data_IF_286708930515
#
_entry.id   IF_286708930515
#
_cell.length_a   1.000
_cell.length_b   1.000
_cell.length_c   1.000
_cell.angle_alpha   90.00
_cell.angle_beta   90.00
_cell.angle_gamma   90.00
#
_symmetry.space_group_name_H-M   'P 1'
#
loop_
_entity.id
_entity.type
_entity.pdbx_description
1 polymer ?
#
# COMPACT_ATOMS: atom_id res chain seq x y z
N UNK A 1 -21.32 -1.20 -24.63
CA UNK A 1 -22.64 -1.45 -24.33
C UNK A 1 -22.88 -2.33 -23.49
N UNK A 2 -21.80 -3.09 -22.58
CA UNK A 2 -22.10 -4.17 -22.17
C UNK A 2 -22.16 -3.14 -20.41
N UNK A 3 -21.91 -2.50 -20.11
CA UNK A 3 -21.50 -1.91 -18.87
C UNK A 3 -22.80 -1.93 -17.69
N UNK A 4 -22.66 -2.47 -16.67
CA UNK A 4 -23.45 -2.23 -15.40
C UNK A 4 -24.15 -1.10 -15.48
N UNK A 5 -25.07 -0.79 -15.00
CA UNK A 5 -25.72 0.12 -14.39
C UNK A 5 -25.60 1.67 -15.36
N UNK A 6 -26.18 3.13 -15.44
CA UNK A 6 -25.53 3.97 -16.15
C UNK A 6 -24.38 4.32 -16.23
N UNK A 7 -23.88 4.24 -17.56
CA UNK A 7 -22.30 4.32 -17.87
C UNK A 7 -21.42 3.75 -17.07
N UNK A 8 -21.96 2.27 -16.51
CA UNK A 8 -21.00 1.93 -15.84
C UNK A 8 -20.58 1.70 -14.40
N UNK A 9 -21.60 2.65 -13.93
CA UNK A 9 -20.84 3.01 -12.15
C UNK A 9 -21.08 1.98 -11.33
N UNK A 10 -22.09 1.01 -11.42
CA UNK A 10 -22.31 -0.53 -10.70
C UNK A 10 -22.03 -1.40 -11.35
N UNK A 11 -20.47 -1.00 -11.85
CA UNK A 11 -19.82 -2.33 -12.73
C UNK A 11 -19.24 -3.14 -11.44
N UNK A 12 -18.25 -1.90 -10.61
CA UNK A 12 -17.59 -2.45 -9.29
C UNK A 12 -18.36 -2.75 -8.39
N UNK A 13 -19.55 -3.04 -8.25
CA UNK A 13 -20.38 -3.36 -6.91
C UNK A 13 -20.36 -5.01 -7.74
N UNK A 14 -20.86 -4.83 -9.02
CA UNK A 14 -21.14 -6.45 -9.77
C UNK A 14 -20.02 -7.13 -9.30
N UNK A 15 -18.92 -7.04 -9.69
CA UNK A 15 -17.69 -7.21 -9.84
C UNK A 15 -17.39 -7.89 -8.02
N UNK A 16 -17.31 -7.21 -7.56
CA UNK A 16 -17.01 -7.30 -5.82
C UNK A 16 -18.34 -8.38 -5.47
N UNK A 17 -19.73 -8.28 -6.18
CA UNK A 17 -20.56 -9.22 -5.72
C UNK A 17 -20.10 -10.71 -6.45
N UNK A 18 -19.93 -10.91 -7.63
CA UNK A 18 -19.63 -12.00 -8.27
C UNK A 18 -18.31 -12.90 -7.36
N UNK A 19 -17.20 -12.01 -7.25
CA UNK A 19 -16.36 -12.79 -6.29
C UNK A 19 -16.42 -12.90 -5.07
N UNK A 20 -17.46 -12.30 -4.11
CA UNK A 20 -17.82 -13.10 -3.07
C UNK A 20 -18.89 -14.66 -3.19
N UNK A 21 -19.49 -14.88 -4.10
CA UNK A 21 -20.65 -15.57 -4.74
C UNK A 21 -20.13 -16.76 -5.54
N UNK A 22 -18.69 -16.11 -5.53
CA UNK A 22 -17.99 -17.39 -6.65
C UNK A 22 -17.32 -18.88 -5.74
N UNK A 23 -17.48 -20.18 -6.05
CA UNK A 23 -17.12 -21.05 -5.38
C UNK A 23 -15.20 -20.96 -5.08
N UNK A 24 -14.71 -21.04 -3.80
CA UNK A 24 -13.60 -21.44 -3.94
C UNK A 24 -12.98 -22.88 -4.54
N UNK A 25 -12.21 -22.58 -5.72
CA UNK A 25 -11.19 -23.61 -6.03
C UNK A 25 -9.98 -24.04 -4.79
N UNK A 26 -9.97 -25.05 -4.38
CA UNK A 26 -8.96 -25.39 -3.78
C UNK A 26 -7.67 -26.57 -4.44
N UNK A 27 -7.07 -26.83 -4.88
CA UNK A 27 -6.34 -27.66 -5.50
C UNK A 27 -5.30 -28.73 -4.26
N UNK A 28 -4.97 -29.70 -4.72
CA UNK A 28 -4.49 -30.86 -3.32
C UNK A 28 -3.31 -30.33 -3.30
N UNK A 29 -2.56 -29.99 -4.25
CA UNK A 29 -1.43 -28.76 -4.34
C UNK A 29 -0.65 -28.31 -3.16
N UNK A 30 -1.78 -27.36 -2.56
CA UNK A 30 -2.07 -26.45 -1.87
C UNK A 30 -1.58 -26.52 -0.40
N UNK A 31 -0.95 -25.62 0.38
CA UNK A 31 -0.53 -25.81 1.52
C UNK A 31 -1.66 -25.01 2.49
N UNK A 32 -2.84 -25.83 2.47
CA UNK A 32 -3.71 -25.20 2.97
C UNK A 32 -3.87 -24.02 4.12
N UNK A 33 -3.46 -24.34 5.22
CA UNK A 33 -3.64 -23.69 6.22
C UNK A 33 -2.55 -21.96 5.99
N UNK A 34 -1.71 -21.88 5.18
CA UNK A 34 -1.42 -21.22 4.40
C UNK A 34 -1.91 -20.32 3.81
N UNK A 35 -2.33 -20.83 3.03
CA UNK A 35 -3.19 -20.36 2.10
C UNK A 35 -4.53 -19.69 2.77
N UNK A 36 -5.22 -19.94 3.43
CA UNK A 36 -5.72 -19.02 4.16
C UNK A 36 -5.81 -17.89 5.12
N UNK A 37 -4.48 -18.41 5.68
CA UNK A 37 -4.04 -17.11 6.57
C UNK A 37 -3.39 -15.90 5.61
N UNK A 38 -3.10 -16.27 4.69
CA UNK A 38 -2.03 -15.54 4.07
C UNK A 38 -2.51 -14.10 3.43
N UNK A 39 -3.70 -14.49 3.10
CA UNK A 39 -4.75 -12.69 2.44
C UNK A 39 -4.96 -11.99 3.52
N UNK A 40 -5.35 -12.75 4.69
CA UNK A 40 -5.98 -12.03 6.06
C UNK A 40 -4.52 -11.30 6.56
N UNK A 41 -3.70 -11.82 6.71
CA UNK A 41 -2.23 -11.55 7.05
C UNK A 41 -2.15 -10.67 6.37
N UNK A 42 -2.36 -10.20 5.30
CA UNK A 42 -1.66 -9.31 4.08
C UNK A 42 -2.62 -8.07 4.38
N UNK A 43 -4.08 -8.32 4.92
CA UNK A 43 -5.08 -7.36 5.03
C UNK A 43 -4.93 -6.63 6.11
N UNK A 44 -4.70 -7.37 7.02
CA UNK A 44 -4.37 -7.13 8.82
C UNK A 44 -3.12 -6.37 9.16
N UNK A 45 -2.00 -6.52 8.29
CA UNK A 45 -0.96 -5.51 8.03
C UNK A 45 -1.31 -4.54 7.63
N UNK A 46 -1.97 -4.06 6.53
CA UNK A 46 -2.43 -3.10 5.73
C UNK A 46 -3.46 -1.83 6.69
N UNK A 47 -4.30 -2.45 7.51
CA UNK A 47 -5.31 -2.08 8.55
C UNK A 47 -4.25 -1.35 9.75
N UNK A 48 -3.23 -2.21 10.08
CA UNK A 48 -2.48 -1.41 11.06
C UNK A 48 -1.48 -0.39 11.01
N UNK A 49 -1.07 -0.05 9.79
CA UNK A 49 -0.83 0.83 9.07
C UNK A 49 -1.74 2.04 8.99
N UNK A 50 -3.37 1.57 9.08
CA UNK A 50 -3.59 2.87 8.94
C UNK A 50 -4.00 3.45 10.32
N UNK A 51 -3.64 2.93 11.70
CA UNK A 51 -3.80 3.49 13.30
C UNK A 51 -2.69 4.50 13.42
N UNK A 52 -1.91 4.86 12.33
CA UNK A 52 -1.00 5.91 12.75
C UNK A 52 -1.51 7.31 12.32
N UNK A 53 -2.29 7.07 11.07
CA UNK A 53 -3.13 8.29 10.93
C UNK A 53 -4.01 9.21 12.13
N UNK A 54 -3.52 10.26 12.45
CA UNK A 54 -3.92 10.58 13.00
C UNK A 54 -5.34 11.24 13.39
N UNK A 55 -6.24 10.52 14.24
CA UNK A 55 -7.42 10.58 14.22
C UNK A 55 -7.97 12.42 15.19
N UNK A 56 -9.21 12.37 14.60
CA UNK A 56 -10.25 14.02 14.78
C UNK A 56 -9.72 14.19 16.50
N UNK A 57 -9.21 13.33 17.56
CA UNK A 57 -9.55 13.58 18.95
C UNK A 57 -8.13 13.52 19.70
N UNK A 58 -7.13 12.86 19.17
CA UNK A 58 -5.69 12.87 20.03
C UNK A 58 -4.61 12.19 18.87
N UNK A 59 -3.94 13.19 18.54
CA UNK A 59 -2.69 13.72 17.33
C UNK A 59 -1.03 12.67 18.08
N UNK A 60 -1.60 12.14 19.53
CA UNK A 60 -0.69 12.08 20.21
C UNK A 60 0.02 10.47 20.48
N UNK A 61 -0.97 9.41 19.70
CA UNK A 61 -1.22 8.23 20.28
C UNK A 61 0.30 7.37 19.78
N UNK A 62 1.02 8.07 19.03
CA UNK A 62 1.70 7.04 18.50
C UNK A 62 3.57 7.63 18.77
N UNK A 63 4.35 8.22 19.69
CA UNK A 63 5.37 8.49 20.07
C UNK A 63 6.66 8.78 19.08
N UNK A 64 6.48 7.15 18.45
CA UNK A 64 7.54 6.47 17.34
C UNK A 64 6.76 6.41 16.25
N UNK A 65 5.81 7.15 15.83
CA UNK A 65 4.92 6.59 14.62
C UNK A 65 5.97 6.16 13.78
N UNK A 66 7.11 6.65 13.05
CA UNK A 66 7.71 6.53 12.07
C UNK A 66 8.18 4.85 12.51
N UNK A 67 8.82 4.56 13.20
CA UNK A 67 9.18 3.33 13.81
C UNK A 67 8.23 1.90 13.35
N UNK A 68 7.10 2.30 13.94
CA UNK A 68 6.36 1.28 13.60
C UNK A 68 5.67 1.05 12.18
N UNK A 69 5.76 2.65 11.23
CA UNK A 69 5.52 2.46 9.98
C UNK A 69 6.56 1.13 9.38
N UNK A 70 7.82 1.69 9.86
CA UNK A 70 8.76 0.25 9.44
C UNK A 70 8.39 -1.02 9.77
N UNK A 71 8.21 -1.28 10.90
CA UNK A 71 7.94 -2.52 11.49
C UNK A 71 6.61 -2.94 10.59
N UNK A 72 5.79 -2.41 10.50
CA UNK A 72 4.72 -3.02 9.30
C UNK A 72 4.83 -3.21 7.91
N UNK A 73 5.65 -2.54 7.38
CA UNK A 73 6.43 -2.55 6.05
C UNK A 73 7.46 -3.89 5.62
N UNK A 74 8.25 -4.14 6.85
CA UNK A 74 8.65 -5.23 6.68
C UNK A 74 8.04 -6.41 7.17
N UNK A 75 7.37 -6.17 7.39
CA UNK A 75 6.19 -7.52 7.80
C UNK A 75 5.43 -7.47 7.00
N UNK A 76 4.94 -6.58 5.97
CA UNK A 76 4.12 -7.29 5.03
C UNK A 76 5.01 -7.65 3.85
N UNK A 77 6.11 -7.75 3.82
CA UNK A 77 7.18 -8.15 2.87
C UNK A 77 6.93 -10.21 3.22
N UNK A 78 6.67 -10.45 3.89
CA UNK A 78 6.27 -11.74 4.65
C UNK A 78 5.30 -11.74 4.03
N UNK A 79 3.95 -11.62 4.59
CA UNK A 79 2.87 -11.96 3.56
C UNK A 79 2.57 -12.24 2.39
N UNK A 80 3.50 -10.91 1.52
CA UNK A 80 3.43 -11.61 -0.23
C UNK A 80 4.07 -13.04 -0.50
N UNK A 81 5.22 -12.79 0.54
CA UNK A 81 6.45 -14.15 0.50
C UNK A 81 5.08 -15.53 0.92
N UNK A 82 4.16 -15.54 2.08
CA UNK A 82 3.59 -16.93 2.22
C UNK A 82 2.06 -16.88 1.30
N UNK A 83 1.29 -15.70 0.66
CA UNK A 83 0.70 -15.82 -0.52
C UNK A 83 1.26 -16.20 -1.67
N UNK A 84 2.98 -16.35 -2.39
CA UNK A 84 3.34 -16.88 -3.43
C UNK A 84 4.13 -18.34 -3.11
N UNK A 85 4.12 -18.62 -1.86
CA UNK A 85 4.55 -20.15 -1.24
C UNK A 85 3.62 -20.57 -1.42
N UNK A 86 2.14 -20.30 -0.74
CA UNK A 86 1.22 -21.02 -0.46
C UNK A 86 0.21 -22.06 -1.14
N UNK A 87 0.92 -21.23 -2.76
CA UNK A 87 -0.15 -21.78 -3.95
C UNK A 87 0.78 -22.85 -4.85
N UNK A 88 2.04 -23.22 -4.30
CA UNK A 88 2.74 -24.40 -5.09
C UNK A 88 3.06 -24.30 -6.33
N UNK A 89 2.60 -23.24 -6.43
CA UNK A 89 3.04 -23.01 -8.47
C UNK A 89 4.15 -22.02 -8.49
N UNK A 90 5.11 -22.72 -9.96
CA UNK A 90 5.91 -21.95 -10.16
C UNK A 90 6.18 -21.04 -10.71
N UNK A 91 5.00 -19.96 -11.08
CA UNK A 91 5.03 -18.50 -11.82
C UNK A 91 4.64 -17.78 -10.31
N UNK A 92 3.51 -18.21 -9.40
CA UNK A 92 3.45 -17.69 -8.10
C UNK A 92 4.69 -17.41 -7.26
N UNK A 93 5.18 -18.46 -7.27
CA UNK A 93 6.54 -18.20 -6.21
C UNK A 93 8.13 -17.40 -6.55
N UNK A 94 8.35 -17.62 -8.32
CA UNK A 94 8.91 -16.55 -8.86
C UNK A 94 8.37 -15.22 -9.09
N UNK A 95 7.44 -14.98 -9.08
CA UNK A 95 6.86 -13.23 -9.10
C UNK A 95 6.85 -13.17 -7.46
N UNK A 96 6.76 -14.22 -6.27
CA UNK A 96 6.86 -13.66 -4.94
C UNK A 96 8.31 -13.51 -4.81
N UNK A 97 9.41 -13.91 -4.93
CA UNK A 97 10.85 -13.56 -4.81
C UNK A 97 11.36 -12.69 -5.96
N UNK A 98 10.83 -11.74 -7.09
CA UNK A 98 11.02 -11.06 -7.62
C UNK A 98 10.72 -9.92 -6.89
N UNK A 99 9.14 -9.75 -6.13
CA UNK A 99 8.38 -8.70 -5.70
C UNK A 99 9.57 -8.31 -3.89
N UNK A 100 9.68 -9.61 -3.70
CA UNK A 100 10.30 -9.44 -1.96
C UNK A 100 11.74 -9.04 -2.23
N UNK A 101 12.63 -9.12 -3.43
CA UNK A 101 13.80 -8.48 -3.65
C UNK A 101 13.87 -6.88 -3.75
N UNK A 102 12.64 -7.02 -4.67
CA UNK A 102 12.55 -5.16 -4.75
C UNK A 102 12.23 -4.38 -3.57
N UNK A 103 11.07 -5.05 -2.88
CA UNK A 103 10.55 -4.32 -1.67
C UNK A 103 11.55 -4.37 -0.31
N UNK A 104 12.76 -5.56 -0.38
CA UNK A 104 13.62 -5.18 0.64
C UNK A 104 14.86 -4.34 0.28
N UNK A 105 14.94 -4.13 -0.95
CA UNK A 105 16.10 -3.31 -1.39
C UNK A 105 15.20 -1.86 -1.31
N UNK A 106 14.40 -1.61 -1.37
CA UNK A 106 13.51 -0.45 -1.67
C UNK A 106 13.20 -0.09 0.01
N UNK A 107 12.74 -0.87 0.88
CA UNK A 107 12.50 -0.68 2.05
C UNK A 107 14.31 0.12 2.94
N UNK A 108 15.04 -0.08 2.59
CA UNK A 108 16.27 0.74 3.03
C UNK A 108 16.73 1.99 2.90
N UNK A 109 16.26 1.94 1.37
CA UNK A 109 16.29 3.69 0.75
C UNK A 109 15.04 4.23 1.36
N UNK A 110 13.96 3.70 1.46
CA UNK A 110 13.29 4.66 2.17
C UNK A 110 13.25 4.83 3.61
N UNK A 111 14.13 4.11 4.54
CA UNK A 111 14.45 3.99 5.65
C UNK A 111 15.90 5.25 5.83
N UNK A 112 16.15 5.38 4.76
CA UNK A 112 17.24 6.64 4.71
C UNK A 112 16.73 7.89 4.51
N UNK A 113 16.13 7.80 3.59
CA UNK A 113 15.03 9.26 3.06
C UNK A 113 14.24 9.75 4.51
N UNK A 114 13.59 8.95 5.15
CA UNK A 114 12.48 8.90 6.30
C UNK A 114 13.62 9.26 7.51
N UNK A 115 14.58 9.18 7.89
CA UNK A 115 15.92 9.38 8.72
C UNK A 115 16.02 10.94 8.51
N UNK A 116 16.48 11.08 7.50
CA UNK A 116 17.33 12.32 7.20
C UNK A 116 16.27 13.45 7.07
N UNK A 117 15.32 13.17 7.12
CA UNK A 117 13.87 14.10 7.04
C UNK A 117 13.26 14.49 8.28
N UNK A 118 13.47 13.35 9.55
CA UNK A 118 13.17 13.22 10.76
C UNK A 118 14.24 13.94 11.81
N UNK A 119 15.77 13.25 11.15
CA UNK A 119 16.90 14.63 11.77
C UNK A 119 16.87 16.03 11.75
N UNK A 120 15.87 16.88 10.89
CA UNK A 120 15.89 17.68 10.64
C UNK A 120 14.89 18.26 11.58
N UNK A 121 14.07 17.57 12.05
CA UNK A 121 12.67 17.83 13.39
C UNK A 121 13.10 17.31 14.44
N UNK A 122 14.42 16.89 14.86
CA UNK A 122 14.68 16.39 16.03
C UNK A 122 14.04 15.33 16.62
N UNK A 123 12.45 14.43 16.36
CA UNK A 123 11.82 13.92 16.85
C UNK A 123 11.47 12.80 15.57
N UNK A 124 11.02 11.83 16.53
CA UNK A 124 10.50 10.27 15.45
C UNK A 124 8.69 10.11 15.18
N UNK A 125 7.90 11.98 15.37
CA UNK A 125 6.82 11.34 15.85
C UNK A 125 6.10 12.53 15.02
N UNK A 126 5.43 12.03 14.39
CA UNK A 126 3.99 12.90 12.86
C UNK A 126 3.99 14.09 13.78
N UNK A 127 3.54 13.99 14.52
CA UNK A 127 2.47 15.60 15.75
C UNK A 127 3.97 16.36 15.49
N UNK A 128 4.90 16.28 15.33
CA UNK A 128 6.04 17.73 15.70
C UNK A 128 5.83 17.92 14.09
N UNK A 129 5.85 16.80 13.66
CA UNK A 129 5.84 17.46 11.69
C UNK A 129 4.68 18.71 11.60
N UNK A 130 3.53 18.46 12.00
CA UNK A 130 2.58 19.06 11.75
C UNK A 130 2.68 20.29 12.53
N UNK A 131 3.16 20.56 13.84
CA UNK A 131 3.67 21.78 14.05
C UNK A 131 4.60 22.59 13.07
N UNK A 132 5.35 22.28 12.56
CA UNK A 132 6.31 22.91 11.97
C UNK A 132 5.70 23.40 10.54
N UNK A 133 4.80 22.25 9.74
CA UNK A 133 4.34 22.56 8.51
C UNK A 133 3.12 23.52 8.61
N UNK A 134 2.51 23.75 9.72
CA UNK A 134 1.74 24.67 10.06
C UNK A 134 1.95 26.67 8.83
N UNK A 135 3.56 26.54 9.27
CA UNK A 135 3.81 27.75 8.79
C UNK A 135 4.06 27.37 7.05
N UNK A 136 4.80 26.30 6.80
CA UNK A 136 5.60 26.40 5.31
C UNK A 136 5.69 24.66 5.45
N UNK A 137 5.03 24.31 3.84
CA UNK A 137 5.22 22.95 3.60
C UNK A 137 6.63 22.32 3.12
N UNK A 138 7.09 21.61 3.81
CA UNK A 138 8.32 20.85 3.47
C UNK A 138 8.56 20.42 2.03
N UNK A 139 7.41 20.05 1.05
CA UNK A 139 7.99 20.44 -0.27
C UNK A 139 8.60 21.92 -0.73
N UNK A 140 8.63 22.95 -0.58
CA UNK A 140 8.97 23.94 -0.94
C UNK A 140 10.85 23.48 -0.78
N UNK A 141 10.91 23.77 0.89
CA UNK A 141 12.63 23.19 1.07
C UNK A 141 13.47 22.05 0.29
N UNK A 142 12.67 20.44 0.42
CA UNK A 142 12.76 19.57 -0.01
C UNK A 142 12.31 19.13 -1.23
N UNK A 143 12.41 19.76 -2.20
CA UNK A 143 11.61 19.31 -3.77
C UNK A 143 11.87 18.39 -4.31
N UNK A 144 13.56 18.36 -4.29
CA UNK A 144 14.30 16.79 -4.91
C UNK A 144 14.10 15.86 -4.03
N UNK A 145 13.80 15.57 -2.45
CA UNK A 145 13.30 14.52 -1.79
C UNK A 145 12.33 14.52 -2.16
N UNK A 146 11.38 15.01 -2.15
CA UNK A 146 9.37 14.63 -2.66
C UNK A 146 9.76 14.01 -3.63
N UNK A 147 10.37 14.39 -4.91
CA UNK A 147 10.26 13.24 -6.25
C UNK A 147 11.06 12.03 -6.14
N UNK A 148 12.06 11.89 -5.23
CA UNK A 148 12.75 10.83 -5.27
C UNK A 148 11.69 10.10 -4.34
N UNK A 149 11.07 10.16 -2.83
CA UNK A 149 10.23 9.77 -2.24
C UNK A 149 9.07 9.33 -3.05
N UNK A 150 8.22 10.07 -3.91
CA UNK A 150 7.07 9.65 -4.80
C UNK A 150 7.47 8.16 -5.71
N UNK A 151 8.57 8.57 -6.08
CA UNK A 151 9.28 6.92 -6.75
C UNK A 151 9.29 6.10 -5.91
N UNK A 152 10.17 6.07 -4.70
CA UNK A 152 10.36 5.22 -4.00
C UNK A 152 9.02 4.39 -3.32
N UNK A 153 8.14 5.23 -3.49
CA UNK A 153 6.55 4.70 -3.02
C UNK A 153 6.06 4.32 -4.15
N UNK A 154 6.30 4.86 -4.89
CA UNK A 154 5.56 3.86 -6.29
C UNK A 154 6.12 2.75 -6.81
N UNK A 155 7.52 2.18 -6.25
CA UNK A 155 8.06 1.02 -6.55
C UNK A 155 7.84 -0.04 -4.89
N UNK A 156 7.38 1.01 -3.73
CA UNK A 156 6.95 0.01 -2.72
C UNK A 156 5.61 -0.95 -3.11
N UNK A 157 4.26 0.05 -3.66
CA UNK A 157 3.40 -0.11 -3.95
C UNK A 157 3.34 -1.46 -4.67
N UNK A 158 4.46 -1.62 -5.59
CA UNK A 158 4.19 -2.87 -6.64
C UNK A 158 3.35 -1.86 -8.13
N UNK A 159 3.39 -0.81 -8.27
CA UNK A 159 2.49 0.02 -9.03
C UNK A 159 3.70 -0.03 -11.08
N UNK A 160 2.90 0.10 -11.81
CA UNK A 160 3.70 0.25 -12.72
C UNK A 160 4.16 1.61 -13.07
N UNK A 161 5.85 2.03 -13.06
CA UNK A 161 6.44 0.97 -13.84
C UNK A 161 7.59 -0.22 -13.21
N UNK A 162 7.28 -0.12 -12.22
CA UNK A 162 7.54 -1.13 -11.24
C UNK A 162 6.64 -2.61 -10.74
N UNK A 163 5.99 -2.83 -11.53
CA UNK A 163 4.71 -3.70 -11.51
C UNK A 163 5.51 -5.48 -11.99
N UNK A 164 6.35 -5.51 -10.56
CA UNK A 164 7.00 -7.19 -11.01
C UNK A 164 5.95 -8.18 -9.94
N UNK A 165 4.79 -7.82 -9.49
CA UNK A 165 3.87 -8.90 -8.37
C UNK A 165 3.04 -9.31 -9.93
N UNK A 166 1.80 -8.13 -10.63
CA UNK A 166 1.47 -8.75 -11.87
C UNK A 166 2.53 -9.46 -12.90
N UNK A 167 2.94 -8.46 -13.22
CA UNK A 167 3.66 -9.08 -14.37
C UNK A 167 3.15 -9.65 -15.60
N UNK A 168 2.03 -9.03 -15.58
CA UNK A 168 1.34 -9.67 -17.25
C UNK A 168 1.79 -10.02 -18.19
N UNK A 169 2.69 -9.37 -18.71
CA UNK A 169 3.54 -9.79 -19.81
C UNK A 169 4.51 -11.27 -19.72
N UNK A 170 4.89 -11.49 -18.54
CA UNK A 170 5.98 -12.61 -18.10
C UNK A 170 5.23 -13.72 -17.54
N UNK A 171 4.03 -13.41 -16.24
CA UNK A 171 3.93 -14.43 -15.90
C UNK A 171 2.16 -14.58 -15.42
N UNK A 172 1.57 -14.24 -16.27
CA UNK A 172 0.01 -13.79 -16.75
C UNK A 172 -0.73 -12.59 -15.29
N UNK A 173 -0.35 -13.17 -14.49
CA UNK A 173 -1.45 -12.57 -12.94
C UNK A 173 -0.46 -12.57 -11.91
N UNK A 174 1.07 -12.84 -11.96
CA UNK A 174 2.04 -13.30 -11.07
C UNK A 174 1.65 -14.07 -9.62
N UNK A 175 1.17 -13.58 -8.48
CA UNK A 175 1.48 -14.52 -7.50
C UNK A 175 -0.07 -14.61 -7.15
N UNK A 176 -0.77 -14.18 -7.69
CA UNK A 176 -2.48 -14.00 -7.76
C UNK A 176 -3.16 -15.36 -8.67
N UNK A 177 -1.84 -16.25 -9.31
CA UNK A 177 -2.62 -16.66 -10.24
C UNK A 177 -3.78 -18.16 -9.40
N UNK A 178 -3.34 -18.63 -8.53
CA UNK A 178 -4.58 -19.43 -8.00
C UNK A 178 -5.42 -18.87 -6.74
N UNK A 179 -5.19 -17.98 -6.36
CA UNK A 179 -6.12 -17.37 -5.77
C UNK A 179 -7.60 -17.15 -6.10
N UNK A 180 -8.91 -17.81 -5.86
CA UNK A 180 -9.86 -17.59 -6.47
C UNK A 180 -10.93 -16.80 -5.46
N UNK A 181 -12.04 -16.08 -6.05
CA UNK A 181 -13.27 -16.02 -5.19
C UNK A 181 -12.87 -14.69 -3.90
N UNK A 182 -13.55 -15.05 -2.48
CA UNK A 182 -13.20 -13.93 -1.78
C UNK A 182 -11.91 -13.71 -1.39
N UNK A 183 -10.97 -14.45 -1.35
CA UNK A 183 -9.31 -14.83 -0.98
C UNK A 183 -8.60 -13.51 -1.89
N UNK A 184 -9.10 -13.84 -3.49
CA UNK A 184 -8.31 -12.79 -4.42
C UNK A 184 -8.85 -11.59 -3.90
N UNK A 185 -10.53 -11.19 -3.89
CA UNK A 185 -10.81 -10.15 -3.52
C UNK A 185 -9.74 -9.50 -2.07
N UNK A 186 -9.87 -9.78 -1.43
CA UNK A 186 -8.94 -9.61 -0.36
C UNK A 186 -7.89 -9.10 -0.67
N UNK A 187 -7.01 -9.40 -1.21
CA UNK A 187 -5.57 -9.28 -1.67
C UNK A 187 -6.04 -7.73 -2.58
N UNK A 188 -6.41 -7.72 -2.97
CA UNK A 188 -6.91 -6.62 -3.52
C UNK A 188 -7.35 -5.97 -3.47
N UNK A 189 -8.11 -5.57 -2.58
CA UNK A 189 -7.92 -4.28 -1.44
C UNK A 189 -7.30 -3.96 -0.57
N UNK A 190 -6.61 -4.99 -0.20
CA UNK A 190 -5.43 -4.89 0.87
C UNK A 190 -4.22 -3.69 0.11
N UNK A 191 -4.12 -4.50 -1.38
CA UNK A 191 -3.29 -3.14 -2.36
C UNK A 191 -3.76 -2.05 -2.28
N UNK A 192 -5.41 -1.73 -2.98
CA UNK A 192 -5.87 0.01 -2.77
C UNK A 192 -5.63 0.22 -1.67
N UNK A 193 -5.86 -0.23 -0.59
CA UNK A 193 -5.76 0.33 0.80
C UNK A 193 -4.28 0.32 0.93
N UNK A 194 -2.85 0.02 0.95
CA UNK A 194 -1.65 0.38 0.66
C UNK A 194 -1.48 2.02 0.02
N UNK A 195 -2.27 1.77 -1.09
CA UNK A 195 -2.16 2.49 -2.17
C UNK A 195 -2.86 4.22 -1.12
N UNK A 196 -3.53 4.11 -0.61
CA UNK A 196 -4.58 5.02 0.00
C UNK A 196 -3.70 5.59 1.36
N UNK A 197 -3.09 4.56 1.79
CA UNK A 197 -2.07 4.48 3.00
C UNK A 197 -1.25 5.67 2.78
N UNK A 198 -0.20 5.00 1.65
CA UNK A 198 1.07 5.77 1.05
C UNK A 198 0.48 6.88 0.37
N UNK A 199 -0.49 7.42 -0.31
CA UNK A 199 -0.66 8.86 -0.37
C UNK A 199 -0.95 9.69 0.60
N UNK A 200 -1.87 9.07 1.96
CA UNK A 200 -1.84 10.03 3.31
C UNK A 200 -0.10 10.16 3.80
N UNK A 201 0.48 9.16 3.85
CA UNK A 201 1.96 9.53 4.43
C UNK A 201 2.24 10.60 3.51
N UNK A 202 2.43 10.59 2.36
CA UNK A 202 3.23 11.88 1.33
C UNK A 202 2.22 13.02 1.64
N UNK A 203 1.01 13.11 1.97
CA UNK A 203 0.87 14.49 2.28
C UNK A 203 1.34 14.63 3.62
N UNK A 204 1.40 13.63 4.50
CA UNK A 204 1.91 14.17 6.09
C UNK A 204 3.13 14.47 5.97
N UNK A 205 4.27 13.91 4.95
CA UNK A 205 5.45 14.24 4.73
C UNK A 205 5.77 15.74 4.70
N UNK A 206 5.07 16.17 3.30
CA UNK A 206 5.52 17.15 2.61
C UNK A 206 4.92 18.47 2.40
N UNK A 207 3.19 17.75 2.44
CA UNK A 207 2.14 18.74 2.06
C UNK A 207 1.09 19.50 3.34
N UNK A 208 1.80 18.74 4.45
CA UNK A 208 0.82 19.36 5.90
C UNK A 208 -0.26 18.33 6.44
N UNK A 209 -0.33 18.35 7.44
CA UNK A 209 -0.95 17.59 8.17
C UNK A 209 -2.58 17.30 8.46
N UNK A 210 -3.07 19.17 8.42
CA UNK A 210 -4.61 19.30 8.69
C UNK A 210 -5.37 18.58 8.31
N UNK A 211 -5.97 17.35 8.72
CA UNK A 211 -6.88 17.01 8.43
C UNK A 211 -8.41 17.58 8.02
N UNK A 212 -8.23 18.31 8.36
CA UNK A 212 -9.86 18.83 8.91
C UNK A 212 -10.28 19.79 8.16
N UNK A 213 -9.42 20.81 7.23
CA UNK A 213 -9.94 21.58 6.33
C UNK A 213 -9.77 20.88 4.70
N UNK A 214 -11.24 21.29 4.37
CA UNK A 214 -11.58 20.89 2.74
C UNK A 214 -10.82 21.28 2.23
N UNK A 215 -9.86 22.06 2.12
CA UNK A 215 -8.47 22.17 0.91
C UNK A 215 -7.50 20.81 1.25
N UNK A 216 -7.14 20.33 2.69
CA UNK A 216 -6.57 19.29 2.95
C UNK A 216 -7.32 18.41 2.39
N UNK A 217 -8.21 17.97 2.79
CA UNK A 217 -8.83 17.02 1.96
C UNK A 217 -9.06 16.75 0.61
N UNK A 218 -9.03 17.74 -0.42
CA UNK A 218 -8.84 17.96 -1.59
C UNK A 218 -7.48 17.44 -2.18
N UNK A 219 -6.27 17.96 -1.59
CA UNK A 219 -5.61 17.45 -1.76
C UNK A 219 -4.98 15.87 -1.72
N UNK A 220 -5.35 15.52 -0.79
CA UNK A 220 -5.51 13.75 -0.62
C UNK A 220 -6.06 13.52 -1.66
N UNK A 221 -7.06 13.77 -1.61
CA UNK A 221 -7.87 12.87 -3.43
C UNK A 221 -6.97 13.50 -3.98
N UNK A 222 -6.90 14.16 -4.61
CA UNK A 222 -5.62 14.87 -5.60
C UNK A 222 -4.04 14.01 -5.85
N UNK A 223 -3.78 13.51 -4.26
CA UNK A 223 -2.79 12.86 -4.49
C UNK A 223 -3.29 11.08 -4.73
N UNK A 224 -4.22 10.80 -4.27
CA UNK A 224 -5.03 9.53 -4.72
C UNK A 224 -4.93 9.38 -6.02
N UNK A 225 -5.52 9.82 -6.52
CA UNK A 225 -5.64 10.26 -8.25
C UNK A 225 -4.69 10.10 -9.02
N UNK A 226 -3.82 11.21 -8.71
CA UNK A 226 -2.33 11.40 -8.88
C UNK A 226 -1.68 9.51 -8.99
N UNK A 227 -1.61 8.84 -7.98
CA UNK A 227 -1.01 7.95 -8.02
C UNK A 227 -1.58 6.78 -8.90
N UNK A 228 -3.01 6.64 -8.68
CA UNK A 228 -3.68 5.46 -9.78
C UNK A 228 -3.41 6.19 -10.92
N UNK A 229 -3.42 7.44 -11.36
CA UNK A 229 -3.08 7.72 -12.98
C UNK A 229 -1.63 7.13 -13.30
N UNK A 230 -0.82 7.46 -12.55
CA UNK A 230 0.39 6.95 -12.89
C UNK A 230 0.30 5.35 -13.07
N UNK A 231 -0.35 4.66 -14.36
CA UNK A 231 -0.49 4.00 -14.89
C UNK A 231 0.14 3.48 -16.14
#
# INVERSE_FOLDING_TARGET
PYKVGYLGIFQSFNDAIKLIFKENILLNSFNYLIYYFSPLFNFFMVMMMFSIIPKFIDMDFFNLSLLFIFVCLSLNVYSVMMIGWSSNSKYSYLSSIRVISQMISYEISLMIFFLSLFSYLESLSFSELFKIQYNLWLVFLFLFMFFIMLIIFLIEMNRIPFDFLEGESELVSGFNIEFSSGFFAIIFISEYMSIIFISFIIKILFLGGNLFNLLDFIISLMLIMLIILIR
#
